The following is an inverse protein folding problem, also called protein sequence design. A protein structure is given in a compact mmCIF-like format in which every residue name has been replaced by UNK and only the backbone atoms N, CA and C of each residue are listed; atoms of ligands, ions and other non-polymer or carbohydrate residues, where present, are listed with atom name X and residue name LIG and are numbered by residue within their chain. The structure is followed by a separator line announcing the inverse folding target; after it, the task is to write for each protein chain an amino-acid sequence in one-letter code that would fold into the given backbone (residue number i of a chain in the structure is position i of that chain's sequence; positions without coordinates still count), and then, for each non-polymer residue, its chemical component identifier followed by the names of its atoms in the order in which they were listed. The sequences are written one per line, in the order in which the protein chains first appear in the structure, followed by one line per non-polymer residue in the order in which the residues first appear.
data_IF_653931244606
#
_entry.id   IF_653931244606
#
_cell.length_a   1.000
_cell.length_b   1.000
_cell.length_c   1.000
_cell.angle_alpha   90.00
_cell.angle_beta   90.00
_cell.angle_gamma   90.00
#
_symmetry.space_group_name_H-M   'P 1'
#
loop_
_entity.id
_entity.type
_entity.pdbx_description
1 polymer ?
#
# COMPACT_ATOMS: atom_id res chain seq x y z
N UNK A 1 -14.21 -2.54 -11.25
CA UNK A 1 -13.65 -2.24 -9.98
C UNK A 1 -15.32 -1.61 -9.15
N UNK A 2 -15.58 -2.40 -7.59
CA UNK A 2 -16.86 -1.81 -6.80
C UNK A 2 -16.28 -0.27 -6.57
N UNK A 3 -17.54 0.55 -6.07
CA UNK A 3 -17.51 1.92 -5.73
C UNK A 3 -17.04 2.32 -4.26
N UNK A 4 -16.99 0.93 -3.86
CA UNK A 4 -15.99 1.22 -2.15
C UNK A 4 -14.86 1.58 -2.04
N UNK A 5 -14.18 1.19 -3.44
CA UNK A 5 -12.62 1.17 -3.94
C UNK A 5 -12.18 2.22 -4.76
N UNK A 6 -13.05 3.78 -4.47
CA UNK A 6 -13.14 4.75 -5.75
C UNK A 6 -12.06 5.37 -4.44
N UNK A 7 -10.97 5.66 -4.58
CA UNK A 7 -10.21 6.71 -3.43
C UNK A 7 -9.70 8.40 -4.61
N UNK A 8 -9.59 9.26 -4.00
CA UNK A 8 -9.19 10.74 -4.33
C UNK A 8 -8.44 10.88 -3.38
N UNK A 9 -7.10 11.93 -3.21
CA UNK A 9 -6.32 11.88 -2.85
C UNK A 9 -5.67 13.22 -2.99
N UNK A 10 -6.29 14.61 -2.26
CA UNK A 10 -5.51 16.18 -2.76
C UNK A 10 -4.37 16.70 -2.18
N UNK A 11 -3.54 16.43 -1.76
CA UNK A 11 -2.33 17.13 -0.92
C UNK A 11 -1.95 18.42 -2.01
N UNK A 12 -1.23 19.18 -1.00
CA UNK A 12 -0.41 20.36 -1.39
C UNK A 12 1.21 19.94 -1.63
N UNK A 13 1.87 19.93 -2.98
CA UNK A 13 2.89 19.51 -2.69
C UNK A 13 4.28 19.77 -2.21
N UNK A 14 3.92 20.93 -1.08
CA UNK A 14 4.56 21.85 -0.33
C UNK A 14 5.03 21.03 1.06
N UNK A 15 3.94 19.98 1.29
CA UNK A 15 3.69 18.90 2.49
C UNK A 15 3.76 17.41 2.23
N UNK A 16 3.35 17.19 0.81
CA UNK A 16 3.47 15.66 0.47
C UNK A 16 4.99 15.46 -0.67
N UNK A 17 5.30 14.57 -0.53
CA UNK A 17 5.84 14.11 -1.72
C UNK A 17 5.90 12.08 -1.56
N UNK A 18 6.49 11.65 -3.00
CA UNK A 18 6.66 9.78 -2.81
C UNK A 18 8.20 10.05 -3.33
N UNK A 19 8.17 8.49 -2.37
CA UNK A 19 9.58 8.02 -2.78
C UNK A 19 9.66 7.86 -4.24
N UNK A 20 10.60 7.68 -4.93
CA UNK A 20 11.14 7.15 -6.39
C UNK A 20 10.38 5.61 -6.65
N UNK A 21 9.65 5.48 -8.03
CA UNK A 21 9.26 4.61 -8.64
C UNK A 21 10.25 3.25 -8.43
N UNK A 22 9.57 2.33 -7.96
CA UNK A 22 10.14 0.95 -8.06
C UNK A 22 9.52 0.11 -9.53
N UNK A 23 10.07 -0.18 -10.21
CA UNK A 23 9.89 -1.18 -11.29
C UNK A 23 9.61 -2.52 -10.74
N UNK A 24 8.48 -3.19 -10.90
CA UNK A 24 8.30 -4.84 -10.79
C UNK A 24 8.10 -5.08 -12.33
N UNK A 25 9.09 -6.10 -12.09
CA UNK A 25 9.37 -7.18 -13.47
C UNK A 25 8.42 -7.47 -14.60
N UNK A 26 7.30 -7.40 -13.88
CA UNK A 26 5.89 -7.85 -14.76
C UNK A 26 5.72 -6.51 -15.28
N UNK A 27 5.60 -6.42 -16.38
CA UNK A 27 4.92 -5.31 -17.61
C UNK A 27 5.27 -3.89 -16.94
N UNK A 28 6.09 -3.65 -16.30
CA UNK A 28 6.76 -2.48 -15.68
C UNK A 28 5.89 -1.69 -14.95
N UNK A 29 5.18 -2.62 -13.97
CA UNK A 29 4.14 -1.86 -12.94
C UNK A 29 4.98 -0.95 -11.88
N UNK A 30 4.44 0.08 -11.58
CA UNK A 30 5.55 1.18 -10.90
C UNK A 30 4.76 1.35 -9.29
N UNK A 31 5.66 0.78 -8.34
CA UNK A 31 5.56 0.89 -6.88
C UNK A 31 5.80 2.11 -6.27
N UNK A 32 5.13 2.63 -5.55
CA UNK A 32 5.55 3.80 -4.74
C UNK A 32 5.23 3.92 -3.21
N UNK A 33 5.86 4.71 -2.39
CA UNK A 33 5.41 4.99 -1.12
C UNK A 33 4.67 6.64 -1.01
N UNK A 34 4.17 6.91 -0.46
CA UNK A 34 3.96 8.74 -0.68
C UNK A 34 3.22 9.53 0.62
N UNK A 35 4.07 10.17 1.22
CA UNK A 35 3.46 10.27 2.58
C UNK A 35 3.73 12.30 3.15
N UNK A 36 3.48 12.71 3.96
CA UNK A 36 4.21 13.73 4.67
C UNK A 36 5.65 13.84 4.21
N UNK A 37 6.85 15.04 3.80
CA UNK A 37 7.97 15.06 3.83
C UNK A 37 8.55 14.73 4.62
N UNK A 38 8.11 15.31 6.11
CA UNK A 38 9.16 15.02 7.19
C UNK A 38 9.43 13.48 7.46
N UNK A 39 8.26 12.77 7.06
CA UNK A 39 8.22 11.33 7.35
C UNK A 39 8.86 10.24 6.54
N UNK A 40 9.10 10.73 4.62
CA UNK A 40 9.56 10.25 3.69
C UNK A 40 10.75 9.26 3.99
N UNK A 41 11.67 9.77 5.19
CA UNK A 41 12.90 9.02 5.19
C UNK A 41 12.47 7.54 5.97
N UNK A 42 11.10 7.27 6.95
CA UNK A 42 10.71 6.43 7.82
C UNK A 42 9.83 5.16 6.98
N UNK A 43 9.39 6.00 5.46
CA UNK A 43 8.40 5.31 4.34
C UNK A 43 9.30 4.27 3.74
N UNK A 44 10.78 3.84 4.23
CA UNK A 44 11.86 3.46 2.79
C UNK A 44 11.65 2.20 3.17
N UNK A 45 11.16 0.97 4.47
CA UNK A 45 11.05 0.49 4.58
C UNK A 45 9.90 -0.38 4.12
N UNK A 46 8.44 -0.02 4.30
CA UNK A 46 7.10 0.23 3.47
C UNK A 46 7.41 -0.05 2.28
N UNK A 47 8.13 1.07 1.88
CA UNK A 47 8.75 0.51 0.03
C UNK A 47 9.13 -0.48 -0.43
N UNK A 48 9.94 -0.70 0.45
CA UNK A 48 11.03 -2.06 -0.08
C UNK A 48 9.51 -3.45 0.21
N UNK A 49 9.07 -3.52 1.38
CA UNK A 49 8.54 -4.37 1.55
C UNK A 49 6.98 -4.85 0.54
N UNK A 50 6.50 -3.33 0.22
CA UNK A 50 5.65 -3.67 -0.80
C UNK A 50 6.01 -3.90 -2.36
N UNK A 51 7.20 -3.49 -2.47
CA UNK A 51 8.08 -4.72 -3.61
C UNK A 51 7.78 -5.56 -3.76
N UNK A 52 8.43 -6.18 -2.92
CA UNK A 52 8.53 -7.60 -2.76
C UNK A 52 7.18 -8.46 -2.40
N UNK A 53 6.56 -7.78 -1.68
CA UNK A 53 5.05 -8.59 -1.46
C UNK A 53 4.06 -8.25 -2.88
N UNK A 54 4.33 -7.40 -3.89
CA UNK A 54 3.68 -7.38 -4.86
C UNK A 54 4.32 -8.07 -5.78
N UNK A 55 5.98 -8.47 -6.08
CA UNK A 55 6.05 -9.50 -6.84
C UNK A 55 5.85 -11.11 -6.00
N UNK A 56 5.75 -11.06 -4.99
CA UNK A 56 5.46 -12.44 -4.57
C UNK A 56 4.16 -12.53 -4.54
N UNK A 57 3.12 -11.89 -4.81
CA UNK A 57 1.52 -12.40 -5.15
C UNK A 57 1.43 -12.52 -6.52
N UNK A 58 2.05 -11.47 -7.80
CA UNK A 58 2.33 -12.10 -8.87
C UNK A 58 2.14 -13.21 -9.66
N UNK A 59 3.61 -13.56 -8.66
CA UNK A 59 4.17 -15.24 -8.87
C UNK A 59 3.10 -16.71 -8.02
N UNK A 60 2.69 -16.32 -6.83
CA UNK A 60 1.65 -17.11 -6.24
C UNK A 60 0.16 -16.96 -6.81
N UNK A 61 -0.23 -16.06 -7.17
CA UNK A 61 -1.35 -16.39 -7.77
C UNK A 61 -1.37 -16.70 -9.47
N UNK A 62 -0.35 -16.75 -9.81
CA UNK A 62 0.03 -16.51 -11.63
C UNK A 62 -1.13 -15.50 -12.44
N UNK A 63 -1.00 -14.56 -11.38
CA UNK A 63 -2.08 -13.52 -12.30
C UNK A 63 -1.19 -12.11 -12.07
N UNK A 64 -0.82 -11.65 -12.85
CA UNK A 64 -0.19 -10.43 -12.69
C UNK A 64 -1.04 -9.18 -12.23
N UNK A 65 -0.48 -8.12 -11.62
CA UNK A 65 -1.33 -6.92 -10.86
C UNK A 65 -1.86 -6.27 -12.11
N UNK A 66 -3.23 -6.21 -12.53
CA UNK A 66 -3.47 -5.95 -13.58
C UNK A 66 -3.33 -3.98 -14.13
N UNK A 67 -3.38 -3.03 -12.87
CA UNK A 67 -3.00 -1.94 -13.16
C UNK A 67 -1.68 -1.38 -13.35
N UNK A 68 -1.20 -0.02 -14.26
CA UNK A 68 0.13 -0.09 -14.12
C UNK A 68 1.08 0.51 -13.23
N UNK A 69 -0.05 0.94 -11.72
CA UNK A 69 1.14 1.46 -10.78
C UNK A 69 0.03 1.21 -9.46
N UNK A 70 0.70 1.21 -8.51
CA UNK A 70 0.25 1.28 -7.07
C UNK A 70 1.30 2.17 -6.04
N UNK A 71 -0.02 2.95 -5.72
CA UNK A 71 0.81 3.60 -4.44
C UNK A 71 -0.24 3.41 -3.20
N UNK A 72 0.88 3.36 -2.18
CA UNK A 72 1.23 3.09 -0.39
C UNK A 72 0.75 4.56 -0.47
N UNK A 73 -0.14 5.38 0.19
CA UNK A 73 -0.14 6.79 1.01
C UNK A 73 -0.58 6.50 2.28
N UNK A 74 0.41 7.27 3.23
CA UNK A 74 0.15 7.50 4.51
C UNK A 74 -0.33 9.10 4.92
N UNK A 75 -1.54 8.69 5.40
CA UNK A 75 -2.17 9.94 5.66
C UNK A 75 -2.24 10.15 7.43
N UNK A 76 -2.15 11.72 7.52
CA UNK A 76 -1.71 11.86 9.39
C UNK A 76 -2.86 11.24 10.31
N UNK A 77 -3.90 11.44 9.81
CA UNK A 77 -5.69 11.23 10.42
C UNK A 77 -6.65 10.20 9.60
N UNK A 78 -6.33 9.24 9.90
CA UNK A 78 -7.27 7.88 9.44
C UNK A 78 -8.40 7.16 10.22
N UNK A 79 -9.35 6.87 9.98
CA UNK A 79 -10.31 6.50 10.48
C UNK A 79 -10.23 4.82 11.05
N UNK A 80 -9.52 4.00 9.82
CA UNK A 80 -8.77 2.65 10.81
C UNK A 80 -7.25 2.74 10.34
N UNK A 81 -6.99 1.71 10.17
CA UNK A 81 -5.31 1.33 10.01
C UNK A 81 -5.18 1.72 8.52
N UNK A 82 -5.62 0.92 7.79
CA UNK A 82 -5.75 1.19 6.16
C UNK A 82 -6.51 0.89 5.35
N UNK A 83 -6.72 1.45 4.01
CA UNK A 83 -7.89 0.94 3.03
C UNK A 83 -7.43 0.56 1.74
N UNK A 84 -7.56 -0.88 1.39
CA UNK A 84 -7.13 -1.50 0.16
C UNK A 84 -7.72 -0.83 -1.12
N UNK A 85 -8.05 1.02 -1.46
CA UNK A 85 -8.61 1.38 -2.91
C UNK A 85 -7.78 0.69 -4.22
N UNK A 86 -8.55 0.49 -5.27
CA UNK A 86 -7.61 -0.13 -6.11
C UNK A 86 -6.69 0.60 -7.00
N UNK A 87 -5.64 -0.13 -6.70
CA UNK A 87 -3.82 0.92 -6.97
C UNK A 87 -3.98 2.22 -6.11
N UNK A 88 -4.61 3.15 -5.24
CA UNK A 88 -4.31 3.82 -4.28
C UNK A 88 -4.93 3.11 -2.81
N UNK A 89 -3.34 2.75 -1.79
CA UNK A 89 -4.21 2.04 -1.10
C UNK A 89 -3.81 3.28 -0.07
N UNK A 90 -4.66 3.64 1.13
CA UNK A 90 -4.63 4.38 2.07
C UNK A 90 -3.83 4.22 3.18
N UNK A 91 -3.01 4.42 4.30
CA UNK A 91 -2.73 3.97 5.38
C UNK A 91 -2.91 5.16 6.17
N UNK A 92 -2.99 5.19 7.72
CA UNK A 92 -2.81 5.29 8.57
C UNK A 92 -1.20 5.78 8.70
N UNK A 93 -0.47 6.91 9.17
CA UNK A 93 1.10 7.38 9.04
C UNK A 93 1.75 6.38 10.16
N UNK A 94 0.96 6.06 11.26
CA UNK A 94 1.82 4.44 12.26
C UNK A 94 1.72 3.35 10.92
N UNK A 95 0.82 2.81 9.97
CA UNK A 95 0.91 1.80 9.33
C UNK A 95 2.08 1.35 8.25
N UNK A 96 2.98 2.83 8.32
CA UNK A 96 3.88 2.57 7.58
C UNK A 96 5.32 2.89 7.68
N UNK A 97 5.21 3.83 8.65
CA UNK A 97 6.40 4.59 9.64
C UNK A 97 7.02 3.29 10.03
N UNK A 98 8.57 3.51 9.49
CA UNK A 98 9.52 2.31 10.47
C UNK A 98 10.92 3.20 10.37
N UNK A 99 11.24 2.87 11.56
CA UNK A 99 12.79 3.58 12.21
C UNK A 99 13.43 2.23 12.98
N UNK A 100 14.55 2.15 12.15
CA UNK A 100 15.17 0.79 12.53
C UNK A 100 15.61 1.25 14.31
N UNK A 101 15.73 2.35 14.72
CA UNK A 101 16.14 2.66 16.37
C UNK A 101 15.19 2.75 16.88
N UNK A 102 13.87 2.76 16.87
CA UNK A 102 13.17 3.29 17.61
C UNK A 102 11.50 1.93 17.78
N UNK A 103 11.41 1.60 16.41
CA UNK A 103 10.63 0.34 16.20
C UNK A 103 10.86 -0.86 16.75
N UNK A 104 9.80 -1.47 17.30
CA UNK A 104 10.12 -2.73 17.88
C UNK A 104 10.16 -3.95 17.09
N UNK A 105 10.65 -5.24 17.09
CA UNK A 105 10.13 -6.55 16.16
C UNK A 105 8.72 -6.56 15.82
N UNK A 106 8.14 -6.36 16.95
CA UNK A 106 6.51 -6.76 17.08
C UNK A 106 5.74 -5.54 16.11
N UNK A 107 5.99 -4.44 16.17
CA UNK A 107 5.50 -3.29 15.24
C UNK A 107 6.17 -3.18 13.63
N UNK A 108 7.11 -3.75 13.78
CA UNK A 108 7.88 -4.26 12.26
C UNK A 108 7.34 -5.03 11.68
N UNK A 109 6.88 -6.55 12.46
CA UNK A 109 5.93 -7.30 11.74
C UNK A 109 4.65 -7.13 11.57
N UNK A 110 4.30 -6.18 12.37
CA UNK A 110 2.76 -5.78 12.09
C UNK A 110 2.80 -4.74 11.06
N UNK A 111 3.62 -3.86 10.85
CA UNK A 111 3.44 -3.20 9.78
C UNK A 111 3.71 -4.13 8.25
N UNK A 112 4.71 -4.81 8.29
CA UNK A 112 4.75 -5.62 7.48
C UNK A 112 3.34 -6.74 7.02
N UNK A 113 2.72 -6.84 8.04
CA UNK A 113 1.23 -7.92 7.85
C UNK A 113 0.46 -6.96 7.26
N UNK A 114 0.17 -5.59 7.74
CA UNK A 114 -0.57 -4.46 7.48
C UNK A 114 -0.51 -3.75 5.84
N UNK A 115 0.71 -4.05 5.43
CA UNK A 115 0.58 -3.84 4.01
C UNK A 115 0.90 -5.41 2.83
N UNK A 116 1.04 -6.66 3.85
CA UNK A 116 0.50 -7.44 3.04
C UNK A 116 -0.81 -7.62 2.55
N UNK A 117 -1.51 -7.20 3.65
CA UNK A 117 -3.04 -7.37 3.33
C UNK A 117 -4.08 -6.68 2.60
N UNK A 118 -3.56 -5.42 2.50
CA UNK A 118 -3.51 -4.42 1.64
C UNK A 118 -3.54 -4.65 0.47
N UNK A 119 -2.23 -5.13 -0.02
CA UNK A 119 -1.80 -5.78 -1.14
C UNK A 119 -2.52 -6.84 -1.76
N UNK A 120 -2.67 -7.80 -0.64
CA UNK A 120 -3.54 -9.21 -1.00
C UNK A 120 -4.89 -9.05 -1.29
N UNK A 121 -5.61 -7.83 -1.01
CA UNK A 121 -6.85 -7.49 -1.50
C UNK A 121 -6.92 -6.88 -2.68
N UNK A 122 -5.78 -6.84 -3.65
CA UNK A 122 -5.52 -5.94 -4.73
C UNK A 122 -5.88 -7.68 -5.80
N UNK A 123 -5.97 -8.56 -5.21
CA UNK A 123 -6.43 -10.13 -5.85
C UNK A 123 -8.17 -10.07 -5.51
N UNK A 124 -8.03 -10.54 -4.07
CA UNK A 124 -8.87 -11.16 -2.94
C UNK A 124 -9.71 -9.79 -2.37
N UNK A 125 -10.94 -9.31 -3.19
CA UNK A 125 -11.49 -8.12 -3.01
C UNK A 125 -11.53 -7.39 -3.99
N UNK A 126 -10.37 -6.70 -4.89
CA UNK A 126 -10.77 -5.64 -5.96
C UNK A 126 -11.02 -6.44 -7.05
N UNK A 127 -10.01 -7.13 -7.55
CA UNK A 127 -10.25 -8.48 -8.99
C UNK A 127 -11.48 -9.62 -8.71
N UNK A 128 -11.36 -9.96 -7.37
CA UNK A 128 -12.45 -10.55 -7.45
C UNK A 128 -12.96 -10.26 -5.66
N UNK A 129 -14.53 -9.61 -6.26
CA UNK A 129 -14.76 -8.89 -4.82
C UNK A 129 -16.07 -9.72 -4.32
N UNK A 130 -16.57 -9.75 -3.17
CA UNK A 130 -17.57 -10.36 -2.42
C UNK A 130 -19.01 -10.15 -3.55
N UNK A 131 -19.95 -10.81 -3.48
CA UNK A 131 -21.38 -10.31 -4.09
C UNK A 131 -21.79 -9.48 -2.97
N UNK A 132 -22.25 -9.90 -2.08
CA UNK A 132 -22.69 -8.72 -1.02
C UNK A 132 -21.69 -8.94 0.25
N UNK A 133 -22.55 -7.73 1.29
CA UNK A 133 -21.06 -7.60 2.48
C UNK A 133 -21.68 -8.12 3.05
N UNK A 134 -22.38 -9.14 3.57
CA UNK A 134 -22.78 -11.20 4.40
C UNK A 134 -21.60 -11.83 4.21
N UNK A 135 -20.72 -11.92 3.04
CA UNK A 135 -19.70 -12.00 2.55
C UNK A 135 -18.37 -11.99 2.90
N UNK A 136 -18.26 -11.01 3.64
CA UNK A 136 -16.95 -10.12 4.55
C UNK A 136 -16.49 -10.89 5.65
#
# INVERSE_FOLDING_TARGET
MSTYLLALIVAPRSDFACLPDRIISSKNIKSRVCGRIDILPQLTYADEVAYRILEFFNTYFDIDYPLPKIELFAVPVFSGEAMENYGLLIYDELGLVFDEKTVSSSRQQYITELIAHEIAHQWIGDLVTPAWWSEL
#
